data_IF_439324457510
#
_entry.id   IF_439324457510
#
_cell.length_a   1.000
_cell.length_b   1.000
_cell.length_c   1.000
_cell.angle_alpha   90.00
_cell.angle_beta   90.00
_cell.angle_gamma   90.00
#
_symmetry.space_group_name_H-M   'P 1'
#
loop_
_entity.id
_entity.type
_entity.pdbx_description
1 polymer ?
#
# COMPACT_ATOMS: atom_id res chain seq x y z
N UNK A 1 -31.96 9.87 17.60
CA UNK A 1 -32.61 8.93 17.34
C UNK A 1 -30.96 8.19 17.77
N UNK A 2 -30.85 6.70 18.01
CA UNK A 2 -29.41 6.73 18.50
C UNK A 2 -28.57 5.88 17.32
N UNK A 3 -27.22 5.97 17.66
CA UNK A 3 -26.88 5.82 16.15
C UNK A 3 -26.71 4.41 16.03
N UNK A 4 -27.02 3.57 14.34
CA UNK A 4 -26.66 2.28 14.47
C UNK A 4 -25.78 1.64 15.26
N UNK A 5 -25.74 0.56 15.84
CA UNK A 5 -24.19 0.14 16.12
C UNK A 5 -23.04 -0.18 15.24
N UNK A 6 -22.01 -0.22 15.90
CA UNK A 6 -21.04 -0.21 14.95
C UNK A 6 -20.76 -1.68 14.46
N UNK A 7 -20.06 -1.92 13.18
CA UNK A 7 -20.39 -2.76 12.46
C UNK A 7 -19.35 -4.00 13.64
N UNK A 8 -20.11 -5.30 14.08
CA UNK A 8 -18.56 -6.25 14.35
C UNK A 8 -18.08 -6.65 13.82
N UNK A 9 -16.53 -6.72 14.42
CA UNK A 9 -15.22 -6.69 14.59
C UNK A 9 -15.31 -8.16 13.42
N UNK A 10 -14.66 -8.03 12.62
CA UNK A 10 -13.55 -9.30 12.10
C UNK A 10 -12.97 -10.04 13.04
N UNK A 11 -12.46 -11.00 13.22
CA UNK A 11 -11.45 -11.80 14.18
C UNK A 11 -10.63 -12.32 12.68
N UNK A 12 -9.26 -12.58 13.46
CA UNK A 12 -7.54 -12.64 12.56
C UNK A 12 -8.16 -14.37 12.55
N UNK A 13 -8.95 -15.13 12.82
CA UNK A 13 -9.24 -16.99 12.63
C UNK A 13 -10.23 -16.71 11.64
N UNK A 14 -10.57 -15.23 10.92
CA UNK A 14 -11.53 -15.36 9.99
C UNK A 14 -10.89 -14.53 8.49
N UNK A 15 -9.66 -14.26 8.77
CA UNK A 15 -9.00 -13.56 7.70
C UNK A 15 -7.71 -13.66 7.35
N UNK A 16 -6.62 -13.63 8.37
CA UNK A 16 -5.53 -13.90 8.18
C UNK A 16 -4.63 -13.61 7.82
N UNK A 17 -5.18 -11.51 7.03
CA UNK A 17 -4.31 -11.06 6.39
C UNK A 17 -3.10 -10.28 7.16
N UNK A 18 -3.22 -9.81 8.11
CA UNK A 18 -2.39 -9.39 9.02
C UNK A 18 -0.77 -10.37 9.15
N UNK A 19 -0.95 -11.31 8.72
CA UNK A 19 0.19 -12.09 8.77
C UNK A 19 0.47 -12.61 7.38
N UNK A 20 0.15 -12.41 6.52
CA UNK A 20 0.45 -12.34 4.96
C UNK A 20 0.89 -11.50 4.39
N UNK A 21 1.60 -10.70 5.41
CA UNK A 21 3.06 -9.81 4.62
C UNK A 21 3.64 -8.93 5.33
N UNK A 22 4.48 -8.26 4.97
CA UNK A 22 5.39 -7.87 6.08
C UNK A 22 5.64 -5.64 5.75
N UNK A 23 5.45 -5.40 6.44
CA UNK A 23 5.69 -3.91 6.17
C UNK A 23 6.22 -2.99 6.86
N UNK A 24 7.24 -2.54 6.01
CA UNK A 24 8.50 -1.53 6.36
C UNK A 24 8.22 -0.45 5.67
N UNK A 25 8.33 1.00 7.22
CA UNK A 25 8.41 2.25 6.74
C UNK A 25 9.27 2.92 5.95
N UNK A 26 9.22 3.86 5.33
CA UNK A 26 9.92 4.47 4.58
C UNK A 26 9.53 5.96 3.96
N UNK A 27 11.03 6.60 3.50
CA UNK A 27 10.64 7.90 3.16
C UNK A 27 9.37 8.57 2.35
N UNK A 28 9.02 9.36 2.14
CA UNK A 28 7.77 9.69 1.76
C UNK A 28 8.11 9.73 0.24
N UNK A 29 7.94 10.30 -0.51
CA UNK A 29 8.34 10.60 -1.90
C UNK A 29 8.75 11.85 -2.32
N UNK A 30 9.24 12.85 -1.22
CA UNK A 30 9.24 14.16 -0.84
C UNK A 30 10.60 14.58 -2.31
N UNK A 31 11.57 13.61 -2.59
CA UNK A 31 12.72 13.89 -3.29
C UNK A 31 12.84 13.08 -4.32
N UNK A 32 13.65 13.34 -5.28
CA UNK A 32 13.93 12.69 -6.54
C UNK A 32 14.15 11.39 -5.72
N UNK A 33 15.06 11.28 -5.01
CA UNK A 33 15.50 10.35 -4.71
C UNK A 33 14.61 9.07 -3.94
N UNK A 34 14.06 9.49 -3.14
CA UNK A 34 12.70 8.61 -2.94
C UNK A 34 11.77 8.76 -3.12
N UNK A 35 11.33 9.29 -4.57
CA UNK A 35 10.46 9.24 -5.30
C UNK A 35 11.13 7.88 -6.32
N UNK A 36 12.01 7.50 -6.73
CA UNK A 36 12.81 6.65 -7.60
C UNK A 36 13.20 5.34 -6.49
N UNK A 37 13.32 5.36 -5.43
CA UNK A 37 13.30 4.10 -4.27
C UNK A 37 11.85 3.90 -4.46
N UNK A 38 10.91 4.17 -4.59
CA UNK A 38 9.41 3.72 -4.62
C UNK A 38 9.78 3.38 -5.96
N UNK A 39 9.80 3.48 -7.15
CA UNK A 39 9.89 3.05 -8.49
C UNK A 39 10.69 1.78 -8.58
N UNK A 40 11.75 1.80 -7.75
CA UNK A 40 12.27 0.50 -7.52
C UNK A 40 11.55 -0.45 -6.85
N UNK A 41 11.26 0.00 -5.64
CA UNK A 41 10.24 -1.08 -5.41
C UNK A 41 8.84 -1.90 -6.06
N UNK A 42 7.87 -0.82 -6.94
CA UNK A 42 7.32 -1.19 -8.02
C UNK A 42 7.57 -1.86 -8.71
N UNK A 43 8.99 -2.09 -9.16
CA UNK A 43 9.56 -2.83 -10.48
C UNK A 43 9.79 -4.27 -9.38
N UNK A 44 9.79 -4.99 -8.53
CA UNK A 44 9.44 -6.36 -8.21
C UNK A 44 8.08 -6.81 -7.76
N UNK A 45 7.87 -7.86 -8.53
CA UNK A 45 6.66 -8.84 -8.03
C UNK A 45 6.28 -9.20 -7.03
N UNK A 46 5.00 -8.66 -6.51
CA UNK A 46 4.77 -9.06 -4.92
C UNK A 46 4.99 -8.01 -3.90
N UNK A 47 5.41 -6.95 -4.43
CA UNK A 47 5.81 -5.41 -3.75
C UNK A 47 5.15 -4.45 -4.17
N UNK A 48 4.31 -4.03 -3.00
CA UNK A 48 3.41 -2.85 -3.15
C UNK A 48 3.75 -1.70 -2.41
N UNK A 49 3.30 -0.01 -2.88
CA UNK A 49 3.93 0.87 -1.59
C UNK A 49 2.55 1.17 -1.38
N UNK A 50 2.25 1.28 0.16
CA UNK A 50 1.37 1.86 0.83
C UNK A 50 1.20 3.50 1.45
N UNK A 51 0.91 4.05 1.35
CA UNK A 51 0.28 5.25 1.99
C UNK A 51 -1.00 5.46 3.13
N UNK A 52 -0.98 5.89 4.58
CA UNK A 52 -1.99 6.20 5.42
C UNK A 52 -2.50 7.38 4.81
N UNK A 53 -3.71 7.36 5.95
CA UNK A 53 -4.27 8.69 6.06
C UNK A 53 -3.88 10.01 6.54
N UNK A 54 -2.31 9.42 6.70
CA UNK A 54 -1.67 10.82 7.93
C UNK A 54 -0.20 11.06 7.22
N UNK A 55 -0.32 10.52 5.97
CA UNK A 55 0.85 10.47 5.30
C UNK A 55 2.36 9.67 5.48
N UNK A 56 1.90 8.37 6.15
CA UNK A 56 2.95 7.72 6.17
C UNK A 56 3.04 6.66 4.98
N UNK A 57 4.61 6.74 5.05
CA UNK A 57 4.73 5.43 3.48
C UNK A 57 5.59 4.19 4.05
N UNK A 58 4.97 2.88 3.75
CA UNK A 58 5.22 1.82 3.76
C UNK A 58 5.54 1.27 2.49
N UNK A 59 7.06 0.37 2.37
CA UNK A 59 7.14 -0.32 1.26
C UNK A 59 6.45 -2.30 1.92
N UNK A 60 5.48 -3.10 1.16
CA UNK A 60 4.69 -4.02 1.37
C UNK A 60 5.15 -5.41 0.67
N UNK A 61 5.53 -5.89 1.16
CA UNK A 61 5.92 -7.76 0.67
C UNK A 61 4.93 -8.51 1.09
N UNK A 62 4.53 -8.98 -0.13
CA UNK A 62 3.16 -10.26 -0.02
C UNK A 62 4.17 -11.21 0.27
N UNK A 63 4.28 -11.57 1.28
CA UNK A 63 4.86 -12.97 1.81
C UNK A 63 3.86 -13.51 2.97
N UNK A 64 3.60 -14.86 2.64
CA UNK A 64 3.02 -15.54 4.03
C UNK A 64 3.87 -15.96 4.90
N UNK A 65 3.40 -15.50 6.34
CA UNK A 65 4.20 -16.02 7.86
C UNK A 65 4.26 -17.40 7.91
N UNK A 66 5.53 -18.08 7.79
CA UNK A 66 5.74 -19.55 8.30
C UNK A 66 4.92 -20.40 9.16
N UNK A 67 4.41 -19.43 10.32
CA UNK A 67 3.85 -19.90 11.55
C UNK A 67 2.40 -19.86 11.61
N UNK A 68 1.74 -19.26 9.96
CA UNK A 68 0.25 -19.49 9.94
C UNK A 68 -0.36 -20.57 9.67
N UNK A 69 -1.25 -21.09 10.43
CA UNK A 69 -1.29 -22.45 9.89
C UNK A 69 -2.71 -22.75 9.07
N UNK A 70 -3.16 -23.62 8.58
CA UNK A 70 -4.90 -23.91 7.75
C UNK A 70 -5.29 -23.17 8.41
N UNK A 71 -5.88 -23.35 9.57
CA UNK A 71 -6.79 -22.68 10.09
C UNK A 71 -6.75 -20.90 10.68
N UNK A 72 -5.61 -20.55 10.40
CA UNK A 72 -5.13 -19.25 10.51
C UNK A 72 -4.90 -18.92 12.18
N UNK A 73 -4.31 -20.09 12.84
CA UNK A 73 -4.06 -20.08 13.67
C UNK A 73 -2.36 -19.43 14.03
N UNK A 74 -1.71 -19.21 14.37
CA UNK A 74 -0.56 -18.89 14.91
C UNK A 74 0.02 -20.32 15.46
N UNK A 75 0.91 -21.10 15.18
CA UNK A 75 1.95 -21.65 15.46
C UNK A 75 2.19 -22.01 16.65
N UNK A 76 3.09 -20.84 16.69
CA UNK A 76 3.66 -20.37 18.05
C UNK A 76 3.38 -18.99 18.91
N UNK A 77 2.35 -19.12 19.08
CA UNK A 77 1.47 -17.91 19.46
C UNK A 77 1.93 -17.50 20.84
N UNK A 78 2.18 -18.17 21.75
CA UNK A 78 3.08 -18.07 22.78
C UNK A 78 4.36 -17.35 23.32
N UNK A 79 4.92 -17.57 21.58
CA UNK A 79 6.40 -16.83 21.87
C UNK A 79 6.45 -16.40 20.41
N UNK A 80 5.31 -14.95 19.60
CA UNK A 80 5.13 -14.41 18.61
C UNK A 80 6.59 -13.19 19.15
N UNK A 81 6.79 -13.06 17.94
CA UNK A 81 7.76 -11.88 18.15
C UNK A 81 6.60 -10.79 18.69
N UNK A 82 7.49 -9.22 19.44
CA UNK A 82 6.90 -7.93 20.37
C UNK A 82 5.97 -7.39 19.07
N UNK A 83 6.20 -7.23 17.85
CA UNK A 83 5.14 -6.86 17.35
C UNK A 83 4.08 -7.31 16.09
N UNK A 84 4.11 -8.95 16.98
CA UNK A 84 2.81 -9.52 16.82
C UNK A 84 2.33 -9.27 18.40
N UNK A 85 2.71 -9.05 19.64
CA UNK A 85 2.11 -9.02 20.57
C UNK A 85 1.59 -7.79 21.25
N UNK A 86 2.28 -6.92 20.28
CA UNK A 86 1.58 -5.05 20.90
C UNK A 86 0.31 -5.45 19.73
N UNK A 87 -0.42 -5.74 18.82
CA UNK A 87 -0.94 -5.85 16.95
C UNK A 87 -2.63 -6.16 18.02
N UNK A 88 -3.12 -5.20 17.29
CA UNK A 88 -4.69 -4.64 17.91
C UNK A 88 -5.51 -5.20 16.80
N UNK A 89 -6.50 -6.26 16.76
CA UNK A 89 -7.17 -6.22 15.78
C UNK A 89 -8.46 -5.08 15.68
N UNK A 90 -8.55 -4.08 16.81
CA UNK A 90 -9.56 -3.16 16.06
C UNK A 90 -8.87 -2.09 15.34
N UNK A 91 -7.88 -1.90 15.45
CA UNK A 91 -7.34 -1.23 14.47
C UNK A 91 -6.52 -1.37 13.19
N UNK A 92 -6.47 -2.83 12.78
CA UNK A 92 -5.71 -3.16 11.72
C UNK A 92 -7.09 -2.85 10.46
N UNK A 93 -6.04 -3.00 9.34
CA UNK A 93 -6.93 -2.41 8.06
C UNK A 93 -8.11 -3.01 7.41
N UNK A 94 -8.39 -4.33 7.98
CA UNK A 94 -9.87 -4.78 8.09
C UNK A 94 -10.94 -4.48 8.95
N UNK A 95 -10.68 -3.76 9.95
CA UNK A 95 -11.47 -3.63 10.84
C UNK A 95 -11.55 -1.57 11.16
N UNK A 96 -10.89 -1.07 10.94
CA UNK A 96 -10.20 0.21 10.97
C UNK A 96 -10.14 1.05 9.29
N UNK A 97 -10.89 1.31 8.40
CA UNK A 97 -10.47 2.08 7.48
C UNK A 97 -9.53 3.34 7.37
N UNK A 98 -8.54 3.47 7.34
CA UNK A 98 -7.70 4.74 7.28
C UNK A 98 -7.18 5.61 6.27
N UNK A 99 -8.19 5.46 5.62
CA UNK A 99 -8.16 6.52 4.02
C UNK A 99 -6.95 6.38 3.22
N UNK A 100 -6.02 5.12 3.79
CA UNK A 100 -4.89 5.57 2.98
C UNK A 100 -5.14 4.88 1.50
N UNK A 101 -3.77 4.85 0.75
CA UNK A 101 -3.67 4.28 -0.75
C UNK A 101 -2.45 3.20 -1.24
N UNK A 102 -3.03 2.15 -1.51
CA UNK A 102 -1.86 1.26 -2.15
C UNK A 102 -1.34 1.79 -3.36
N UNK A 103 -0.25 1.68 -3.66
CA UNK A 103 0.71 1.39 -5.28
C UNK A 103 1.19 0.45 -5.57
N UNK A 104 0.57 -0.94 -6.66
CA UNK A 104 1.10 -1.99 -6.78
C UNK A 104 1.77 -2.00 -8.35
N UNK A 105 1.28 -1.17 -9.32
CA UNK A 105 1.78 -0.46 -10.38
C UNK A 105 2.59 0.34 -10.31
N UNK A 106 3.66 0.46 -10.58
CA UNK A 106 4.45 1.75 -11.05
C UNK A 106 4.17 2.54 -11.45
N UNK A 107 2.82 2.79 -12.87
CA UNK A 107 2.25 3.87 -13.39
C UNK A 107 1.18 4.77 -12.85
N UNK A 108 0.39 3.80 -11.52
CA UNK A 108 -0.63 4.14 -10.92
C UNK A 108 0.14 5.18 -9.85
N UNK A 109 1.45 4.97 -9.43
CA UNK A 109 1.84 5.41 -8.72
C UNK A 109 2.62 7.07 -9.08
N UNK A 110 3.09 6.94 -10.75
CA UNK A 110 3.47 7.77 -11.22
C UNK A 110 2.31 8.80 -11.65
N UNK A 111 1.01 8.55 -11.70
CA UNK A 111 -0.16 9.30 -12.14
C UNK A 111 -0.76 9.96 -10.89
N UNK A 112 -0.53 9.41 -9.63
CA UNK A 112 -0.55 9.90 -8.38
C UNK A 112 0.38 11.31 -8.07
N UNK A 113 1.84 10.68 -8.57
CA UNK A 113 3.08 11.98 -8.34
C UNK A 113 2.39 12.89 -9.12
N UNK A 114 2.35 12.95 -10.75
CA UNK A 114 2.01 13.85 -11.36
C UNK A 114 0.83 14.86 -11.04
N UNK A 115 -0.46 14.18 -10.33
CA UNK A 115 -1.12 15.05 -9.49
C UNK A 115 -0.58 15.98 -8.40
N UNK A 116 0.03 14.85 -7.56
CA UNK A 116 0.26 15.48 -6.18
C UNK A 116 1.69 16.37 -6.21
N UNK A 117 2.89 16.11 -6.91
CA UNK A 117 3.69 16.79 -7.26
C UNK A 117 4.47 17.02 -8.65
N UNK A 118 3.69 17.89 -9.55
CA UNK A 118 3.70 17.63 -10.80
C UNK A 118 5.44 18.19 -11.23
N UNK A 119 6.33 19.18 -10.58
CA UNK A 119 7.56 18.93 -10.80
C UNK A 119 8.91 18.51 -10.04
N UNK A 120 8.15 17.40 -9.27
CA UNK A 120 9.07 16.21 -8.45
C UNK A 120 8.53 15.30 -10.28
N UNK A 121 7.40 15.32 -10.48
CA UNK A 121 7.16 14.15 -11.79
C UNK A 121 8.22 14.06 -12.36
N UNK A 122 8.11 15.69 -13.26
CA UNK A 122 9.01 15.96 -14.70
C UNK A 122 10.36 15.13 -14.38
N UNK A 123 10.95 15.95 -13.07
CA UNK A 123 12.28 15.35 -12.95
C UNK A 123 12.23 13.95 -12.60
N UNK A 124 11.48 12.97 -11.96
CA UNK A 124 11.24 11.63 -11.70
C UNK A 124 11.16 10.85 -13.06
N UNK A 125 10.59 11.49 -14.38
CA UNK A 125 10.18 10.79 -16.01
C UNK A 125 11.58 10.91 -16.24
N UNK A 126 11.84 12.24 -16.71
CA UNK A 126 13.10 12.37 -17.41
C UNK A 126 14.59 11.38 -17.03
N UNK A 127 14.51 11.40 -15.82
CA UNK A 127 15.66 10.57 -14.86
C UNK A 127 15.73 9.20 -14.63
N UNK A 128 14.49 8.72 -14.48
CA UNK A 128 14.40 7.26 -13.86
C UNK A 128 12.84 6.49 -14.47
N UNK A 129 12.38 7.25 -15.28
CA UNK A 129 11.29 6.46 -15.75
C UNK A 129 11.60 5.67 -16.88
N UNK A 130 11.55 4.73 -17.60
CA UNK A 130 11.73 4.28 -19.07
C UNK A 130 10.86 4.45 -20.01
N UNK A 131 11.11 4.98 -21.23
CA UNK A 131 9.85 5.36 -22.01
C UNK A 131 8.76 4.90 -22.65
N UNK A 132 9.21 3.59 -22.67
CA UNK A 132 7.92 2.55 -22.87
C UNK A 132 6.60 2.86 -21.57
N UNK A 133 7.34 2.86 -20.21
CA UNK A 133 6.15 2.88 -18.90
C UNK A 133 5.71 4.31 -18.68
N UNK A 134 6.70 5.57 -19.43
CA UNK A 134 6.04 6.64 -19.47
C UNK A 134 4.82 6.96 -20.52
N UNK A 135 4.87 6.19 -21.70
CA UNK A 135 3.83 6.22 -22.25
C UNK A 135 2.63 5.47 -22.31
N UNK A 136 2.37 4.37 -21.26
CA UNK A 136 1.67 3.75 -20.75
C UNK A 136 0.56 4.46 -19.37
N UNK A 137 1.58 4.82 -18.63
CA UNK A 137 1.18 5.62 -17.52
C UNK A 137 -0.02 7.54 -18.40
N UNK A 138 0.61 7.74 -19.47
CA UNK A 138 0.08 8.87 -20.16
C UNK A 138 -1.42 8.51 -20.94
N UNK A 139 -1.32 6.81 -21.17
CA UNK A 139 -2.81 6.45 -22.14
C UNK A 139 -4.01 6.51 -21.24
N UNK A 140 -3.37 5.48 -19.44
CA UNK A 140 -4.41 5.46 -18.64
C UNK A 140 -4.96 6.85 -18.49
N UNK A 141 -4.25 8.19 -17.84
CA UNK A 141 -4.62 8.99 -17.89
C UNK A 141 -6.00 9.59 -18.68
N UNK A 142 -5.75 9.60 -20.15
CA UNK A 142 -6.32 9.79 -21.34
C UNK A 142 -7.39 8.95 -21.35
N UNK A 143 -7.54 7.53 -20.96
CA UNK A 143 -9.20 7.25 -20.61
C UNK A 143 -9.81 7.14 -19.26
N UNK A 144 -8.95 7.63 -17.81
CA UNK A 144 -9.65 8.67 -16.95
C UNK A 144 -10.35 8.86 -17.18
N UNK A 145 -10.26 10.35 -17.82
CA UNK A 145 -10.49 11.76 -17.96
C UNK A 145 -11.64 11.47 -19.06
N UNK A 146 -11.71 10.39 -20.03
CA UNK A 146 -13.18 10.41 -20.53
C UNK A 146 -13.95 9.44 -20.16
N UNK A 147 -14.14 9.06 -18.82
CA UNK A 147 -15.28 8.53 -17.85
C UNK A 147 -15.70 9.19 -17.07
N UNK A 148 -15.08 10.66 -16.91
CA UNK A 148 -15.87 11.52 -16.23
C UNK A 148 -16.73 13.12 -16.60
N UNK A 149 -17.55 11.90 -16.92
CA UNK A 149 -18.71 13.25 -17.67
C UNK A 149 -20.11 12.56 -17.30
N UNK A 150 -20.79 12.81 -16.19
CA UNK A 150 -22.15 13.26 -16.74
C UNK A 150 -23.04 14.50 -17.13
#
# INVERSE_FOLDING_TARGET
MAAPPAPALKACTECGKCCTYVSVGINPPRTLRFASDVLWYLYHDGVSVYCDGDGDWSVVFETRCRHLRGDLLCAVYAHRPEICREFDNTTCEVNAADGGRSFEDPADFLDWLREARPGLFRRLRDRSVPPARAAAAGARTASAGARAAP
#
